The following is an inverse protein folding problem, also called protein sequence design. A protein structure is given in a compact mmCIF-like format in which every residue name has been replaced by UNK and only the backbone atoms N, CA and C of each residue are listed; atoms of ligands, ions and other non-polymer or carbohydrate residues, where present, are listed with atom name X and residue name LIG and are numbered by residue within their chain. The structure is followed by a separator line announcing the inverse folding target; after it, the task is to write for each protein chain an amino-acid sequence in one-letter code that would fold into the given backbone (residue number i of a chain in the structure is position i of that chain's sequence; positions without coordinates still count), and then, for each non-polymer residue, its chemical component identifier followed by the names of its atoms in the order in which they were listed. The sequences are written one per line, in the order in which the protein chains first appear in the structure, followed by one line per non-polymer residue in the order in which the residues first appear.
data_IF_506878275301
#
_entry.id   IF_506878275301
#
_cell.length_a   1.000
_cell.length_b   1.000
_cell.length_c   1.000
_cell.angle_alpha   90.00
_cell.angle_beta   90.00
_cell.angle_gamma   90.00
#
_symmetry.space_group_name_H-M   'P 1'
#
loop_
_entity.id
_entity.type
_entity.pdbx_description
1 polymer ?
#
# COMPACT_ATOMS: atom_id res chain seq x y z
N UNK A 1 -3.68 -43.06 -58.01
CA UNK A 1 -3.74 -42.53 -56.70
C UNK A 1 -2.40 -41.21 -56.68
N UNK A 2 -3.23 -40.04 -56.49
CA UNK A 2 -1.96 -38.86 -56.89
C UNK A 2 -1.68 -38.30 -55.66
N UNK A 3 -0.11 -38.02 -55.59
CA UNK A 3 0.50 -37.17 -55.12
C UNK A 3 0.15 -36.12 -54.07
N UNK A 4 -1.05 -35.51 -54.91
CA UNK A 4 -1.43 -34.20 -54.40
C UNK A 4 -2.88 -34.23 -52.89
N UNK A 5 -3.02 -35.30 -52.70
CA UNK A 5 -4.35 -35.70 -52.00
C UNK A 5 -3.56 -35.57 -50.36
N UNK A 6 -2.38 -36.33 -50.47
CA UNK A 6 -1.39 -36.81 -48.75
C UNK A 6 -1.13 -35.49 -48.54
N UNK A 7 -0.77 -33.98 -48.93
CA UNK A 7 -0.23 -32.83 -48.18
C UNK A 7 -1.80 -32.29 -47.77
N UNK A 8 -2.84 -32.28 -47.87
CA UNK A 8 -4.44 -32.31 -47.38
C UNK A 8 -4.59 -32.57 -46.47
N UNK A 9 -3.71 -33.67 -45.65
CA UNK A 9 -3.97 -34.55 -44.17
C UNK A 9 -3.08 -34.33 -43.07
N UNK A 10 -1.93 -33.50 -43.91
CA UNK A 10 -0.72 -33.43 -43.03
C UNK A 10 -1.00 -31.91 -42.31
N UNK A 11 -1.58 -30.86 -42.88
CA UNK A 11 -2.11 -29.58 -42.32
C UNK A 11 -3.07 -29.44 -41.68
N UNK A 12 -4.36 -30.95 -41.50
CA UNK A 12 -4.89 -30.63 -40.13
C UNK A 12 -4.68 -31.21 -39.11
N UNK A 13 -3.27 -31.94 -38.77
CA UNK A 13 -3.08 -32.39 -37.76
C UNK A 13 -1.91 -31.54 -36.63
N UNK A 14 -2.02 -30.19 -36.65
CA UNK A 14 -1.68 -29.29 -35.77
C UNK A 14 -2.56 -27.82 -34.80
N UNK A 15 -3.98 -28.46 -35.55
CA UNK A 15 -4.19 -27.49 -35.07
C UNK A 15 -5.46 -27.35 -33.86
N UNK A 16 -4.77 -28.74 -33.05
CA UNK A 16 -5.10 -29.27 -31.91
C UNK A 16 -4.08 -29.21 -30.40
N UNK A 17 -3.47 -28.62 -31.23
CA UNK A 17 -2.28 -28.83 -29.45
C UNK A 17 -1.88 -27.45 -29.22
N UNK A 18 -2.63 -27.54 -28.40
CA UNK A 18 -2.66 -26.18 -27.15
C UNK A 18 -2.33 -24.90 -27.24
N UNK A 19 -3.89 -24.07 -27.64
CA UNK A 19 -3.89 -23.01 -26.89
C UNK A 19 -3.88 -23.04 -25.59
N UNK A 20 -2.67 -23.07 -24.80
CA UNK A 20 -1.99 -22.40 -23.47
C UNK A 20 -2.50 -21.07 -23.57
N UNK A 21 -3.49 -21.04 -23.38
CA UNK A 21 -4.25 -19.93 -22.44
C UNK A 21 -3.44 -19.78 -21.40
N UNK A 22 -2.31 -19.61 -21.32
CA UNK A 22 -1.41 -19.02 -19.84
C UNK A 22 -2.90 -17.37 -19.81
N UNK A 23 -3.29 -18.16 -18.22
CA UNK A 23 -4.64 -17.17 -17.88
C UNK A 23 -3.27 -15.99 -17.59
N UNK A 24 -2.24 -15.81 -17.64
CA UNK A 24 -1.38 -14.41 -16.63
C UNK A 24 -1.29 -13.58 -18.76
N UNK A 25 -1.98 -12.63 -18.78
CA UNK A 25 -2.42 -11.35 -18.67
C UNK A 25 -0.73 -10.75 -19.16
N UNK A 26 -0.83 -10.00 -19.94
CA UNK A 26 0.22 -9.19 -20.69
C UNK A 26 1.10 -8.34 -19.56
N UNK A 27 2.77 -8.73 -20.27
CA UNK A 27 3.83 -7.75 -19.34
C UNK A 27 3.47 -6.74 -18.59
N UNK A 28 3.07 -6.37 -17.79
CA UNK A 28 3.03 -5.08 -17.24
C UNK A 28 4.60 -5.10 -16.47
N UNK A 29 4.83 -3.69 -17.26
CA UNK A 29 5.93 -3.15 -17.34
C UNK A 29 5.74 -2.61 -15.63
N UNK A 30 6.81 -3.40 -14.97
CA UNK A 30 6.57 -3.34 -13.59
C UNK A 30 7.61 -2.24 -12.87
N UNK A 31 7.81 -1.11 -12.48
CA UNK A 31 8.71 -0.40 -11.61
C UNK A 31 8.62 -0.85 -10.57
N UNK A 32 9.46 -1.27 -9.76
CA UNK A 32 9.32 -1.74 -9.00
C UNK A 32 10.00 -0.49 -7.68
N UNK A 33 9.25 0.65 -7.30
CA UNK A 33 9.29 1.41 -6.47
C UNK A 33 9.41 0.81 -5.16
N UNK A 34 10.47 0.86 -3.82
CA UNK A 34 10.54 0.66 -2.66
C UNK A 34 9.76 1.30 -1.96
N UNK A 35 8.67 0.34 -1.08
CA UNK A 35 7.77 1.21 -0.58
C UNK A 35 8.72 1.55 1.32
N UNK A 36 8.74 3.04 1.33
CA UNK A 36 9.00 3.01 2.27
C UNK A 36 8.01 3.63 3.62
N UNK A 37 8.46 3.43 4.84
CA UNK A 37 7.29 3.61 5.91
C UNK A 37 7.96 4.19 6.67
N UNK A 38 7.72 5.88 6.29
CA UNK A 38 8.28 6.83 7.17
C UNK A 38 7.88 7.17 8.50
N UNK A 39 8.71 7.24 9.16
CA UNK A 39 8.46 7.34 11.07
C UNK A 39 9.24 8.70 11.41
N UNK A 40 8.61 8.96 12.44
CA UNK A 40 9.21 10.35 13.24
C UNK A 40 10.48 9.65 14.35
N UNK A 41 11.71 9.94 13.85
CA UNK A 41 12.69 10.11 15.46
C UNK A 41 12.34 10.54 16.67
N UNK A 42 11.61 11.72 16.60
CA UNK A 42 10.89 12.48 17.67
C UNK A 42 9.96 12.07 18.75
N UNK A 43 9.20 10.92 18.14
CA UNK A 43 8.24 10.39 18.52
C UNK A 43 8.63 9.01 18.74
N UNK A 44 8.67 8.49 20.06
CA UNK A 44 8.65 6.43 20.33
C UNK A 44 7.18 6.34 20.69
N UNK A 45 6.83 5.25 20.27
CA UNK A 45 7.58 4.16 19.49
C UNK A 45 7.45 3.98 18.01
N UNK A 46 7.60 5.41 17.47
CA UNK A 46 6.97 5.05 15.79
C UNK A 46 7.98 4.46 14.74
N UNK A 47 9.34 5.02 15.38
CA UNK A 47 9.85 3.85 14.30
C UNK A 47 10.13 2.42 14.29
N UNK A 48 10.30 1.67 15.98
CA UNK A 48 10.03 0.39 16.39
C UNK A 48 8.48 -0.48 15.63
N UNK A 49 7.21 0.71 15.04
CA UNK A 49 6.14 0.27 15.30
C UNK A 49 6.43 0.69 13.41
N UNK A 50 6.84 1.22 12.62
CA UNK A 50 7.66 1.44 11.74
C UNK A 50 8.17 0.23 11.11
N UNK A 51 8.96 -0.58 11.48
CA UNK A 51 10.02 -2.08 11.48
C UNK A 51 9.34 -2.91 11.79
N UNK A 52 8.18 -2.79 12.29
CA UNK A 52 7.54 -4.08 12.44
C UNK A 52 6.44 -4.05 11.21
N UNK A 53 5.61 -3.31 10.98
CA UNK A 53 4.80 -2.84 9.32
C UNK A 53 5.70 -3.41 8.53
N UNK A 54 6.89 -2.71 8.26
CA UNK A 54 7.74 -3.11 7.28
C UNK A 54 7.82 -4.50 7.23
N UNK A 55 8.00 -4.97 8.39
CA UNK A 55 8.68 -6.69 8.15
C UNK A 55 7.58 -7.78 7.77
N UNK A 56 6.34 -7.63 8.50
CA UNK A 56 5.34 -8.01 8.26
C UNK A 56 5.52 -7.84 6.57
N UNK A 57 5.29 -6.75 5.83
CA UNK A 57 4.98 -5.86 4.70
C UNK A 57 5.89 -6.90 3.63
N UNK A 58 6.91 -6.88 4.29
CA UNK A 58 8.01 -7.24 3.25
C UNK A 58 8.07 -9.05 3.42
N UNK A 59 7.70 -10.17 4.76
CA UNK A 59 7.33 -11.31 4.88
C UNK A 59 6.44 -11.38 3.46
N UNK A 60 5.22 -11.06 3.68
CA UNK A 60 3.60 -11.25 3.00
C UNK A 60 3.33 -10.44 1.50
N UNK A 61 4.14 -9.20 0.92
CA UNK A 61 4.30 -8.30 0.07
C UNK A 61 5.59 -8.43 -0.67
N UNK A 62 6.57 -9.31 -0.72
CA UNK A 62 7.88 -8.85 -0.79
C UNK A 62 8.28 -8.33 -2.10
N UNK A 63 7.35 -7.85 -3.06
CA UNK A 63 7.40 -7.14 -4.22
C UNK A 63 6.92 -5.73 -3.68
N UNK A 64 7.01 -5.47 -2.32
CA UNK A 64 6.64 -3.79 -1.73
C UNK A 64 8.01 -3.81 -1.92
N UNK A 65 8.91 -4.65 -1.39
CA UNK A 65 10.44 -4.17 -0.80
C UNK A 65 10.64 -3.13 0.61
N UNK A 66 8.91 -3.30 1.30
CA UNK A 66 8.77 -2.27 2.54
C UNK A 66 9.94 -2.00 3.17
N UNK A 67 10.35 -1.04 3.58
CA UNK A 67 11.28 -0.64 5.12
C UNK A 67 11.17 0.93 5.52
N UNK A 68 11.34 0.27 6.52
CA UNK A 68 10.80 1.82 7.42
C UNK A 68 12.06 2.36 7.37
N UNK A 69 12.16 4.09 7.34
CA UNK A 69 12.79 4.98 7.61
C UNK A 69 12.49 6.21 8.03
N UNK A 70 13.73 6.94 9.10
CA UNK A 70 13.53 7.75 9.96
C UNK A 70 13.25 8.77 9.53
N UNK A 71 12.57 9.83 9.38
CA UNK A 71 12.66 11.14 9.41
C UNK A 71 13.08 11.74 10.47
N UNK A 72 13.55 13.32 11.18
CA UNK A 72 13.79 14.24 12.33
C UNK A 72 12.44 14.06 12.97
N UNK A 73 11.54 14.76 12.52
CA UNK A 73 10.15 15.05 13.18
C UNK A 73 9.11 14.76 12.46
N UNK A 74 7.69 14.81 12.67
CA UNK A 74 6.70 14.70 12.02
C UNK A 74 6.78 16.37 10.70
N UNK A 75 7.21 17.16 10.93
CA UNK A 75 7.32 18.22 9.88
C UNK A 75 8.35 17.67 8.53
N UNK A 76 8.95 17.47 8.74
CA UNK A 76 9.88 16.54 7.51
C UNK A 76 9.37 15.76 7.17
N UNK A 77 8.37 14.84 7.64
CA UNK A 77 7.69 13.71 7.07
C UNK A 77 6.25 14.72 6.32
N UNK A 78 5.67 15.34 6.65
CA UNK A 78 5.03 16.27 5.96
C UNK A 78 5.08 17.08 4.72
N UNK A 79 6.68 17.70 4.97
CA UNK A 79 7.58 18.03 3.73
C UNK A 79 7.40 16.77 2.80
N UNK A 80 7.93 15.94 2.97
CA UNK A 80 8.20 14.91 2.14
C UNK A 80 7.08 13.91 1.30
N UNK A 81 5.81 13.68 2.12
CA UNK A 81 4.36 13.77 1.61
C UNK A 81 3.93 14.75 0.67
N UNK A 82 3.76 15.94 1.04
CA UNK A 82 3.34 17.31 0.11
C UNK A 82 4.03 17.49 -1.24
N UNK A 83 5.95 16.72 -1.33
CA UNK A 83 6.78 17.64 -2.34
C UNK A 83 6.51 15.59 -2.69
N UNK A 84 6.07 15.12 -3.03
CA UNK A 84 5.59 13.93 -3.20
C UNK A 84 7.12 12.64 -3.73
N UNK A 85 7.84 12.70 -2.67
CA UNK A 85 9.08 12.03 -2.28
C UNK A 85 8.89 10.93 -1.98
N UNK A 86 7.92 10.44 -0.75
CA UNK A 86 7.28 9.52 -0.59
C UNK A 86 5.65 9.51 -0.37
N UNK A 87 5.48 8.41 -0.45
CA UNK A 87 3.85 8.37 -0.65
C UNK A 87 3.48 8.13 0.84
N UNK A 88 4.13 7.13 1.86
CA UNK A 88 3.30 6.33 2.67
C UNK A 88 4.50 6.80 4.13
N UNK A 89 3.63 7.03 5.60
CA UNK A 89 4.03 7.94 6.49
C UNK A 89 3.51 7.12 7.71
N UNK A 90 4.03 6.77 8.89
CA UNK A 90 3.73 6.87 10.66
C UNK A 90 3.30 8.00 11.31
N UNK A 91 1.99 8.45 10.92
CA UNK A 91 1.69 9.61 11.81
C UNK A 91 0.99 9.54 13.37
N UNK A 92 1.30 10.45 14.56
CA UNK A 92 0.40 10.50 15.45
C UNK A 92 -0.51 10.92 14.86
N UNK A 93 -2.29 10.17 15.28
CA UNK A 93 -3.58 11.67 14.92
C UNK A 93 -3.70 12.31 15.12
N UNK A 94 -3.32 13.31 16.14
CA UNK A 94 -3.25 14.20 15.78
C UNK A 94 -2.39 15.31 15.14
N UNK A 95 -0.99 14.76 14.37
CA UNK A 95 -0.44 15.57 13.96
C UNK A 95 -0.21 15.11 12.22
N UNK A 96 -1.30 14.42 11.96
CA UNK A 96 -2.30 13.80 10.88
C UNK A 96 -3.51 14.36 10.83
N UNK A 97 -4.15 14.83 11.78
CA UNK A 97 -5.42 15.72 12.00
C UNK A 97 -4.86 16.98 11.34
N UNK A 98 -3.79 17.84 11.91
CA UNK A 98 -3.55 19.00 11.52
C UNK A 98 -3.00 19.45 10.31
N UNK A 99 -1.84 18.17 9.93
CA UNK A 99 -1.79 18.20 8.39
C UNK A 99 -2.60 18.19 7.19
N UNK A 100 -3.88 17.11 7.55
CA UNK A 100 -4.75 17.03 6.39
C UNK A 100 -5.70 18.67 6.35
N UNK A 101 -5.86 19.31 7.56
CA UNK A 101 -6.39 20.66 7.63
C UNK A 101 -5.63 21.76 7.25
N UNK A 102 -4.10 21.18 7.09
CA UNK A 102 -3.43 22.64 6.79
C UNK A 102 -3.39 23.67 8.15
N UNK A 103 -3.46 22.91 9.38
CA UNK A 103 -3.41 24.01 10.35
C UNK A 103 -2.26 24.04 11.26
N UNK A 104 -2.75 24.27 13.00
CA UNK A 104 -1.48 24.20 13.65
C UNK A 104 0.03 24.39 13.51
N UNK A 105 0.92 23.32 13.90
CA UNK A 105 2.00 23.23 13.11
C UNK A 105 2.51 23.22 12.02
N UNK A 106 1.36 22.88 11.27
CA UNK A 106 1.41 22.81 9.31
C UNK A 106 0.85 23.71 8.70
N UNK A 107 0.82 24.63 9.20
CA UNK A 107 0.32 26.18 8.49
C UNK A 107 0.94 26.58 7.17
N UNK A 108 2.54 26.14 7.52
CA UNK A 108 3.54 26.81 6.63
C UNK A 108 2.89 25.65 5.08
N UNK A 109 2.64 24.47 5.68
CA UNK A 109 2.73 23.76 4.19
C UNK A 109 1.55 23.44 3.92
N UNK A 110 0.58 23.48 4.63
CA UNK A 110 -1.13 23.74 4.24
C UNK A 110 -1.76 22.17 4.06
N UNK A 111 -3.23 22.35 3.25
CA UNK A 111 -3.95 21.67 3.94
C UNK A 111 -2.95 20.12 3.11
N UNK A 112 -2.66 18.46 3.68
CA UNK A 112 -2.40 18.11 2.42
C UNK A 112 -3.31 16.73 2.63
N UNK A 113 -4.22 16.54 1.21
CA UNK A 113 -5.30 15.08 1.12
C UNK A 113 -4.25 14.05 1.66
N UNK A 114 -4.49 13.81 2.67
CA UNK A 114 -3.83 12.75 3.34
C UNK A 114 -4.93 11.73 3.37
N UNK A 115 -4.46 9.82 3.02
CA UNK A 115 -5.66 8.88 3.46
C UNK A 115 -4.85 8.08 4.85
N UNK A 116 -5.84 7.53 5.21
CA UNK A 116 -5.59 6.45 6.30
C UNK A 116 -5.62 4.97 5.37
N UNK A 117 -4.58 4.56 5.68
CA UNK A 117 -4.27 2.56 5.42
C UNK A 117 -4.75 2.08 6.91
N UNK A 118 -4.75 2.14 7.77
CA UNK A 118 -4.49 1.15 8.94
C UNK A 118 -4.17 2.42 10.42
N UNK A 119 -4.94 1.74 11.28
CA UNK A 119 -4.52 2.79 12.46
C UNK A 119 -4.01 2.00 13.73
N UNK A 120 -3.32 2.25 14.43
CA UNK A 120 -2.33 1.53 15.01
C UNK A 120 -2.17 2.17 16.82
N UNK A 121 -3.09 2.18 17.67
CA UNK A 121 -3.42 3.00 18.65
C UNK A 121 -3.79 4.36 18.07
N UNK A 122 -2.69 5.39 18.85
CA UNK A 122 -2.41 6.81 18.67
C UNK A 122 -1.64 6.97 17.51
N UNK A 123 -1.35 5.81 16.65
CA UNK A 123 -0.82 6.27 15.14
C UNK A 123 -1.66 5.83 13.94
N UNK A 124 -1.43 6.74 12.92
CA UNK A 124 -1.92 6.13 11.81
C UNK A 124 -1.19 6.06 10.05
N UNK A 125 -1.15 4.77 10.18
CA UNK A 125 -0.10 4.81 8.46
C UNK A 125 -1.19 5.17 7.60
N UNK A 126 -0.37 6.32 7.25
CA UNK A 126 -1.41 7.84 6.07
C UNK A 126 -0.64 7.16 5.00
N UNK A 127 -1.06 7.71 3.54
CA UNK A 127 -0.62 7.91 2.15
C UNK A 127 -1.46 8.96 1.90
N UNK A 128 -0.56 9.53 0.47
CA UNK A 128 -1.45 10.97 -0.16
C UNK A 128 -2.53 10.04 -1.20
N UNK A 129 -3.19 11.05 -1.02
CA UNK A 129 -4.45 10.82 -1.77
C UNK A 129 -4.48 9.91 -2.78
N UNK A 130 -3.57 9.96 -3.62
CA UNK A 130 -3.06 9.51 -4.81
C UNK A 130 -1.97 8.38 -5.32
N UNK A 131 -2.37 7.93 -3.76
CA UNK A 131 -1.47 6.58 -3.96
C UNK A 131 -2.36 5.39 -4.07
N UNK A 132 -2.01 4.21 -4.70
CA UNK A 132 -2.65 3.45 -5.96
C UNK A 132 -3.63 2.68 -5.01
N UNK A 133 -5.21 2.45 -5.25
CA UNK A 133 -5.78 1.68 -4.46
C UNK A 133 -5.60 0.30 -4.56
N UNK A 134 -4.99 -0.51 -5.52
CA UNK A 134 -4.26 -2.10 -5.10
C UNK A 134 -3.47 -1.93 -4.51
N UNK A 135 -3.13 -0.67 -4.27
CA UNK A 135 -1.44 -1.20 -3.21
C UNK A 135 -2.12 -1.01 -1.72
N UNK A 136 -2.90 0.51 -1.77
CA UNK A 136 -4.15 0.51 0.17
C UNK A 136 -4.04 -0.73 0.42
N UNK A 137 -5.32 -1.64 -0.62
CA UNK A 137 -5.91 -2.72 -0.63
C UNK A 137 -4.78 -3.97 0.41
N UNK A 138 -3.81 -4.21 -0.28
CA UNK A 138 -2.95 -5.46 -0.61
C UNK A 138 -2.09 -5.02 1.34
N UNK A 139 -2.06 -3.43 1.32
CA UNK A 139 -1.06 -3.11 2.69
C UNK A 139 -2.10 -3.49 3.66
N UNK A 140 -3.38 -3.04 3.67
CA UNK A 140 -4.36 -3.31 4.77
C UNK A 140 -4.97 -4.25 4.75
N UNK A 141 -5.32 -5.78 3.57
CA UNK A 141 -5.26 -6.89 4.43
C UNK A 141 -4.03 -7.34 4.65
N UNK A 142 -2.81 -7.61 4.46
CA UNK A 142 -1.43 -7.92 5.26
C UNK A 142 -1.51 -7.55 6.16
N UNK A 143 -1.69 -6.74 6.74
CA UNK A 143 -1.55 -6.16 7.92
C UNK A 143 -2.28 -6.77 8.71
N UNK A 144 -4.02 -6.67 8.70
CA UNK A 144 -4.97 -7.34 9.21
C UNK A 144 -4.85 -8.64 9.36
N UNK A 145 -4.83 -9.57 8.47
CA UNK A 145 -4.54 -10.88 8.36
C UNK A 145 -3.18 -11.30 9.16
N UNK A 146 -2.08 -10.83 8.98
CA UNK A 146 -0.81 -10.63 9.75
C UNK A 146 -1.09 -10.16 11.19
N UNK A 147 -1.86 -9.69 11.94
CA UNK A 147 -1.54 -8.38 12.80
C UNK A 147 -0.88 -9.31 13.83
N UNK A 148 -1.37 -10.59 14.22
CA UNK A 148 -0.52 -11.27 15.39
C UNK A 148 1.07 -11.40 15.21
N UNK A 149 1.24 -11.45 14.30
CA UNK A 149 3.14 -11.30 13.78
C UNK A 149 3.69 -9.44 13.79
N UNK A 150 3.27 -9.23 13.77
CA UNK A 150 3.11 -7.40 14.69
C UNK A 150 4.09 -7.49 15.94
N UNK A 151 5.19 -7.45 16.03
CA UNK A 151 5.66 -6.74 17.44
C UNK A 151 5.35 -5.39 17.42
N UNK A 152 4.29 -5.35 17.68
CA UNK A 152 3.47 -3.71 18.06
C UNK A 152 3.93 -3.41 19.43
N UNK A 153 4.67 -2.03 19.65
CA UNK A 153 5.31 -1.71 20.90
C UNK A 153 4.19 -1.41 21.94
N UNK A 154 4.15 -1.44 23.49
CA UNK A 154 3.24 -1.77 24.45
C UNK A 154 2.44 -0.58 24.28
N UNK A 155 3.24 0.77 23.89
CA UNK A 155 2.74 2.10 23.87
C UNK A 155 1.53 2.54 22.79
N UNK A 156 1.74 1.63 21.82
CA UNK A 156 0.20 1.29 20.95
C UNK A 156 0.16 -0.04 20.79
N UNK A 157 -0.59 -0.43 21.99
CA UNK A 157 -1.24 -1.49 22.46
C UNK A 157 -2.63 -0.76 22.76
N UNK A 158 -3.68 -0.12 22.01
CA UNK A 158 -4.76 0.00 21.72
C UNK A 158 -5.93 -0.29 20.67
N UNK A 159 -5.18 -1.24 20.11
CA UNK A 159 -5.55 -1.42 18.01
C UNK A 159 -7.10 -2.08 17.71
N UNK A 160 -7.40 -1.20 17.03
CA UNK A 160 -8.44 -1.51 16.26
C UNK A 160 -7.89 -0.98 14.96
N UNK A 161 -7.74 -2.44 14.17
CA UNK A 161 -7.53 -2.10 12.42
C UNK A 161 -8.82 -1.79 11.66
N UNK A 162 -8.85 -0.84 11.78
CA UNK A 162 -10.07 -0.50 10.90
C UNK A 162 -11.53 0.60 10.93
N UNK A 163 -11.85 1.37 9.99
CA UNK A 163 -13.19 2.36 10.81
C UNK A 163 -14.17 1.74 11.40
N UNK A 164 -15.12 3.01 12.12
CA UNK A 164 -14.96 4.34 11.85
C UNK A 164 -15.37 5.16 12.66
N UNK A 165 -14.50 4.38 14.08
CA UNK A 165 -14.60 5.17 15.43
C UNK A 165 -13.45 6.08 15.83
N UNK A 166 -12.05 5.72 15.03
CA UNK A 166 -10.99 5.78 15.61
C UNK A 166 -10.06 6.80 14.48
N UNK A 167 -10.20 7.38 13.13
CA UNK A 167 -9.52 8.03 12.55
C UNK A 167 -9.71 9.24 12.11
N UNK A 168 -9.06 10.44 12.90
CA UNK A 168 -9.70 12.08 12.08
C UNK A 168 -9.41 12.11 10.64
N UNK A 169 -8.77 11.01 9.95
CA UNK A 169 -8.57 10.80 8.33
C UNK A 169 -9.77 10.01 7.93
N UNK A 170 -9.88 10.65 6.50
CA UNK A 170 -11.02 9.79 6.13
C UNK A 170 -9.86 8.55 5.05
N UNK A 171 -10.27 7.15 5.30
CA UNK A 171 -9.63 6.10 4.67
C UNK A 171 -9.33 6.02 3.49
N UNK A 172 -8.32 5.57 2.75
CA UNK A 172 -7.70 5.26 1.69
C UNK A 172 -8.94 4.24 0.94
N UNK A 173 -9.62 4.44 -0.55
CA UNK A 173 -10.50 4.16 -0.94
C UNK A 173 -10.51 2.73 -0.87
N UNK A 174 -9.22 1.94 -1.14
CA UNK A 174 -9.04 0.76 -1.35
C UNK A 174 -8.69 -0.30 0.18
N UNK A 175 -7.83 0.67 0.95
CA UNK A 175 -7.82 0.33 2.23
C UNK A 175 -8.98 -0.13 2.44
N UNK A 176 -10.30 0.98 2.72
CA UNK A 176 -11.59 1.16 3.10
C UNK A 176 -12.09 -0.35 2.30
N UNK A 177 -12.03 -0.60 1.12
CA UNK A 177 -12.72 -1.65 0.37
C UNK A 177 -11.75 -3.22 0.98
N UNK A 178 -11.22 -3.31 1.60
CA UNK A 178 -11.11 -4.27 2.47
C UNK A 178 -11.51 -4.48 3.36
N UNK A 179 -11.71 -3.36 4.25
CA UNK A 179 -12.08 -3.57 5.62
C UNK A 179 -13.70 -3.50 5.27
N UNK A 180 -14.57 -3.00 4.40
CA UNK A 180 -15.77 -3.66 3.99
C UNK A 180 -15.74 -4.83 3.45
N UNK A 181 -14.92 -5.49 2.83
CA UNK A 181 -15.25 -6.89 2.73
C UNK A 181 -15.63 -6.75 1.23
N UNK A 182 -14.98 -5.98 0.23
CA UNK A 182 -15.39 -5.91 -1.18
C UNK A 182 -14.22 -6.37 -1.78
N UNK A 183 -14.26 -7.04 -3.33
CA UNK A 183 -12.99 -7.70 -3.73
C UNK A 183 -11.91 -6.46 -3.87
N UNK A 184 -10.84 -7.43 -4.23
CA UNK A 184 -9.55 -6.77 -4.63
C UNK A 184 -9.92 -5.79 -5.72
N UNK A 185 -9.62 -4.20 -6.10
CA UNK A 185 -9.82 -3.69 -7.13
C UNK A 185 -8.84 -3.59 -8.46
N UNK A 186 -9.28 -3.73 -9.54
CA UNK A 186 -8.11 -3.76 -10.46
C UNK A 186 -6.75 -3.10 -10.57
N UNK A 187 -5.40 -3.54 -10.81
CA UNK A 187 -4.38 -3.09 -10.62
C UNK A 187 -4.34 -1.30 -11.81
N UNK A 188 -4.03 -0.66 -11.32
CA UNK A 188 -4.38 0.78 -12.25
C UNK A 188 -2.72 0.37 -12.98
N UNK A 189 -3.45 0.83 -14.47
CA UNK A 189 -2.25 1.34 -15.37
C UNK A 189 -2.11 2.39 -14.78
N UNK A 190 -0.87 2.68 -14.35
CA UNK A 190 -0.17 4.22 -14.16
C UNK A 190 0.14 4.69 -15.45
N UNK A 191 -0.67 5.70 -15.96
CA UNK A 191 -0.45 6.46 -17.44
C UNK A 191 0.99 7.13 -17.67
N UNK A 192 1.61 6.39 -18.33
CA UNK A 192 2.72 6.62 -19.13
C UNK A 192 3.43 8.66 -18.78
#
# INVERSE_FOLDING_TARGET
MNRREFFKLALMGVAGLLMGHSPYRQWHVYRKRRLFILTSASEEPSFPLGQAIAQVLAAYLPESRAMAARARDAGDIVKLLGSQQLDVALLLADDASQAFQGNGRFQEEGSLPLRTLAVFGSYLLVCREDFSKEKAYQIAKTLTEHRDELAIPQAAHGTSLGPPRGSPLPFHPGALDFYEGRPLPPGEEESR
#
